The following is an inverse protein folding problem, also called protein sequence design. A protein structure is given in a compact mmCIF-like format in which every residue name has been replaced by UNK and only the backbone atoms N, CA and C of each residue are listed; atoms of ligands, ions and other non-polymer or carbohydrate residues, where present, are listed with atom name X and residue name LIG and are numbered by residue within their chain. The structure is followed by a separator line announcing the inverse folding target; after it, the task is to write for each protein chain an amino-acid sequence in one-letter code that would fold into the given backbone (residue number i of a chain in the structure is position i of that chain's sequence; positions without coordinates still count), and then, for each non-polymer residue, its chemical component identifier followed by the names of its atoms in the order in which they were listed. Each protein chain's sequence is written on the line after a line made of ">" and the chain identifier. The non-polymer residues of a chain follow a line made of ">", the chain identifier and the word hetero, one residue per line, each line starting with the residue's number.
data_IF_164448282951
#
_entry.id   IF_164448282951
#
_cell.length_a   1.000
_cell.length_b   1.000
_cell.length_c   1.000
_cell.angle_alpha   90.00
_cell.angle_beta   90.00
_cell.angle_gamma   90.00
#
_symmetry.space_group_name_H-M   'P 1'
#
loop_
_entity.id
_entity.type
_entity.pdbx_description
1 polymer ?
#
# COMPACT_ATOMS: atom_id res chain seq x y z
N UNK A 1 -36.41 12.71 -5.28
CA UNK A 1 -35.19 13.37 -5.13
C UNK A 1 -34.32 12.88 -4.67
N UNK A 2 -33.25 11.88 -4.83
CA UNK A 2 -32.61 11.78 -3.69
C UNK A 2 -31.05 10.98 -4.59
N UNK A 3 -30.33 11.81 -4.72
CA UNK A 3 -29.17 11.47 -5.18
C UNK A 3 -28.14 12.20 -4.33
N UNK A 4 -28.59 12.82 -2.81
CA UNK A 4 -27.19 13.18 -2.41
C UNK A 4 -26.24 12.41 -1.65
N UNK A 5 -26.56 11.24 -1.30
CA UNK A 5 -25.84 10.39 -0.96
C UNK A 5 -24.93 8.76 -1.34
N UNK A 6 -23.90 9.31 -2.62
CA UNK A 6 -23.72 8.21 -3.40
C UNK A 6 -22.25 9.56 -3.70
N UNK A 7 -21.06 8.80 -2.99
CA UNK A 7 -19.86 9.15 -3.83
C UNK A 7 -19.63 8.79 -5.01
N UNK A 8 -19.22 10.06 -5.92
CA UNK A 8 -19.21 9.69 -7.01
C UNK A 8 -18.09 10.53 -7.86
N UNK A 9 -17.62 9.67 -9.08
CA UNK A 9 -16.14 10.32 -9.63
C UNK A 9 -16.10 11.54 -9.96
N UNK A 10 -17.38 11.96 -10.32
CA UNK A 10 -17.16 13.71 -10.36
C UNK A 10 -16.96 14.17 -9.07
N UNK A 11 -17.30 13.81 -7.98
CA UNK A 11 -16.97 14.46 -6.51
C UNK A 11 -15.61 13.85 -6.05
N UNK A 12 -14.86 13.00 -6.70
CA UNK A 12 -13.26 12.48 -6.19
C UNK A 12 -12.52 13.49 -7.14
N UNK A 13 -13.02 13.82 -8.27
CA UNK A 13 -12.52 14.99 -8.91
C UNK A 13 -12.08 16.51 -8.57
N UNK A 14 -13.62 16.92 -8.17
CA UNK A 14 -13.56 18.15 -7.23
C UNK A 14 -13.00 18.14 -6.06
N UNK A 15 -12.93 16.92 -5.12
CA UNK A 15 -11.93 16.72 -4.40
C UNK A 15 -10.40 17.17 -4.66
N UNK A 16 -9.91 16.23 -5.61
CA UNK A 16 -8.53 16.16 -5.62
C UNK A 16 -8.35 17.86 -6.33
N UNK A 17 -9.00 18.34 -7.09
CA UNK A 17 -8.95 19.98 -7.64
C UNK A 17 -8.70 20.86 -6.53
N UNK A 18 -9.72 20.42 -5.17
CA UNK A 18 -9.73 21.60 -4.44
C UNK A 18 -8.79 21.52 -3.21
N UNK A 19 -7.86 20.21 -3.27
CA UNK A 19 -6.57 19.98 -2.06
C UNK A 19 -5.34 20.36 -2.82
N UNK A 20 -5.88 20.65 -4.58
CA UNK A 20 -4.25 21.86 -4.87
C UNK A 20 -3.03 21.26 -4.76
N UNK A 21 -2.92 19.93 -4.41
CA UNK A 21 -1.48 19.18 -4.57
C UNK A 21 -0.71 19.38 -5.97
N UNK A 22 0.64 20.17 -5.64
CA UNK A 22 1.33 19.95 -6.82
C UNK A 22 1.73 18.40 -7.49
N UNK A 23 1.62 17.39 -6.51
CA UNK A 23 2.17 15.66 -6.53
C UNK A 23 0.85 14.97 -6.54
N UNK A 24 -0.01 15.66 -6.48
CA UNK A 24 -1.61 14.52 -6.66
C UNK A 24 -2.43 14.74 -5.24
N UNK A 25 -3.25 14.83 -4.83
CA UNK A 25 -3.76 14.16 -3.75
C UNK A 25 -3.81 12.45 -3.05
N UNK A 26 -3.23 12.43 -1.71
CA UNK A 26 -3.35 11.38 -1.03
C UNK A 26 -5.11 10.30 -1.07
N UNK A 27 -5.12 9.21 -1.13
CA UNK A 27 -6.46 8.59 -1.04
C UNK A 27 -6.51 9.09 0.80
N UNK A 28 -6.46 9.07 1.27
CA UNK A 28 -6.40 9.27 2.60
C UNK A 28 -7.04 10.98 2.80
N UNK A 29 -6.49 11.77 2.36
CA UNK A 29 -6.72 13.07 2.06
C UNK A 29 -7.92 13.54 1.48
N UNK A 30 -8.51 12.21 0.07
CA UNK A 30 -9.54 12.97 -0.42
C UNK A 30 -10.68 11.95 0.91
N UNK A 31 -10.34 10.81 1.29
CA UNK A 31 -11.11 9.82 1.94
C UNK A 31 -11.64 10.68 3.30
N UNK A 32 -10.66 11.74 3.98
CA UNK A 32 -11.07 12.78 5.09
C UNK A 32 -12.44 13.58 4.68
N UNK A 33 -12.26 14.20 3.63
CA UNK A 33 -12.54 15.24 3.09
C UNK A 33 -14.05 15.02 2.35
N UNK A 34 -14.50 13.80 1.74
CA UNK A 34 -15.71 12.81 1.81
C UNK A 34 -16.00 12.31 3.36
N UNK A 35 -15.49 12.03 3.71
CA UNK A 35 -16.01 11.86 5.66
C UNK A 35 -16.62 13.12 5.93
N UNK A 36 -16.07 14.54 6.29
CA UNK A 36 -16.48 15.20 6.42
C UNK A 36 -17.95 16.10 5.68
N UNK A 37 -17.92 15.07 4.46
CA UNK A 37 -19.39 15.74 4.04
C UNK A 37 -20.25 14.93 3.93
N UNK A 38 -20.06 13.72 4.13
CA UNK A 38 -20.65 12.74 4.63
C UNK A 38 -20.77 12.10 5.99
N UNK A 39 -21.25 12.64 7.01
CA UNK A 39 -21.15 11.99 8.01
C UNK A 39 -21.95 11.03 8.66
N UNK A 40 -23.31 10.36 7.61
CA UNK A 40 -24.75 9.66 7.89
C UNK A 40 -24.19 8.24 7.20
N UNK A 41 -23.03 8.19 6.53
CA UNK A 41 -22.47 6.69 6.00
C UNK A 41 -21.63 5.80 6.85
N UNK A 42 -21.56 4.70 6.89
CA UNK A 42 -21.01 3.73 7.61
C UNK A 42 -19.32 4.39 6.94
N UNK A 43 -18.68 4.01 7.69
CA UNK A 43 -17.06 4.18 7.49
C UNK A 43 -16.52 2.74 6.62
N UNK A 44 -16.75 1.63 6.57
CA UNK A 44 -16.88 0.42 5.70
C UNK A 44 -17.37 0.84 4.29
N UNK A 45 -18.47 1.16 4.18
CA UNK A 45 -19.34 1.70 2.62
C UNK A 45 -18.58 2.72 2.07
N UNK A 46 -18.35 4.23 2.95
CA UNK A 46 -17.73 4.94 1.91
C UNK A 46 -16.64 4.71 2.03
N UNK A 47 -15.77 3.89 2.55
CA UNK A 47 -14.41 3.18 1.47
C UNK A 47 -14.26 2.36 0.80
N UNK A 48 -15.44 1.27 0.82
CA UNK A 48 -15.67 0.54 -0.49
C UNK A 48 -16.18 1.40 -1.65
N UNK A 49 -16.79 1.91 -1.52
CA UNK A 49 -17.49 3.17 -2.89
C UNK A 49 -16.11 4.01 -3.31
N UNK A 50 -15.49 4.14 -2.01
CA UNK A 50 -14.34 5.74 -2.45
C UNK A 50 -13.30 4.40 -3.52
N UNK A 51 -12.95 2.96 -3.18
CA UNK A 51 -12.39 2.60 -3.87
C UNK A 51 -12.16 1.99 -5.12
N UNK A 52 -13.81 1.96 -5.37
CA UNK A 52 -14.86 1.24 -6.57
C UNK A 52 -14.66 3.09 -7.48
N UNK A 53 -14.82 3.89 -6.96
CA UNK A 53 -14.89 5.25 -7.80
C UNK A 53 -13.48 5.21 -8.41
N UNK A 54 -11.91 5.61 -7.09
CA UNK A 54 -11.04 5.58 -7.61
C UNK A 54 -10.44 4.20 -8.59
N UNK A 55 -10.68 3.24 -8.56
CA UNK A 55 -10.66 2.41 -9.08
C UNK A 55 -11.11 2.61 -10.75
N UNK A 56 -12.42 2.99 -10.91
CA UNK A 56 -13.10 3.45 -12.49
C UNK A 56 -12.35 4.70 -12.48
N UNK A 57 -12.08 5.57 -12.29
CA UNK A 57 -11.12 6.83 -12.27
C UNK A 57 -9.96 6.87 -12.98
N UNK A 58 -9.26 5.65 -12.48
CA UNK A 58 -7.81 5.19 -13.32
C UNK A 58 -8.41 4.22 -14.66
N UNK A 59 -9.17 3.10 -14.51
CA UNK A 59 -9.33 2.53 -15.50
C UNK A 59 -9.69 3.93 -16.63
N UNK A 60 -10.89 4.78 -16.43
CA UNK A 60 -11.46 5.67 -17.39
C UNK A 60 -10.43 7.10 -17.57
N UNK A 61 -9.22 6.58 -16.70
CA UNK A 61 -8.04 7.65 -17.22
C UNK A 61 -8.28 9.37 -17.00
N UNK A 62 -9.37 9.12 -16.03
CA UNK A 62 -9.93 10.33 -15.65
C UNK A 62 -9.20 10.42 -14.08
N UNK A 63 -8.30 9.35 -13.74
CA UNK A 63 -7.19 10.23 -12.90
C UNK A 63 -6.31 9.19 -12.96
N UNK A 64 -5.22 9.53 -12.77
CA UNK A 64 -3.91 9.10 -12.92
C UNK A 64 -3.20 9.28 -11.88
N UNK A 65 -1.66 8.45 -11.62
CA UNK A 65 -1.04 8.20 -10.36
C UNK A 65 0.24 9.42 -10.96
N UNK A 66 1.16 10.07 -9.91
CA UNK A 66 2.49 10.49 -10.39
C UNK A 66 3.04 9.92 -10.69
N UNK A 67 3.99 9.89 -11.91
CA UNK A 67 5.30 9.42 -12.47
C UNK A 67 6.18 8.65 -11.48
N UNK A 68 6.39 7.50 -11.44
CA UNK A 68 7.73 6.53 -10.73
C UNK A 68 6.76 5.64 -9.77
N UNK A 69 5.42 6.30 -9.54
CA UNK A 69 4.78 5.30 -8.90
C UNK A 69 4.82 3.58 -8.61
N UNK A 70 5.21 2.80 -8.46
CA UNK A 70 5.03 1.55 -8.53
C UNK A 70 4.13 1.01 -7.57
N UNK A 71 3.07 1.36 -7.74
CA UNK A 71 1.79 1.15 -6.36
C UNK A 71 0.97 0.53 -7.06
N UNK A 72 0.53 -0.97 -6.87
CA UNK A 72 -0.54 -1.92 -7.91
C UNK A 72 -2.24 -1.04 -7.59
N UNK A 73 -2.51 -1.84 -8.33
CA UNK A 73 -4.27 -1.40 -8.16
C UNK A 73 -5.15 -1.11 -6.99
N UNK A 74 -5.09 -0.28 -6.65
CA UNK A 74 -6.09 -0.08 -5.37
C UNK A 74 -6.17 0.93 -4.98
N UNK A 75 -6.80 1.21 -3.70
CA UNK A 75 -7.00 2.94 -2.46
C UNK A 75 -5.73 3.23 -1.84
N UNK A 76 -4.74 2.36 -2.61
CA UNK A 76 -3.30 3.32 -2.07
C UNK A 76 -2.76 4.27 -3.18
N UNK A 77 -1.71 5.31 -2.14
CA UNK A 77 -1.28 6.01 -3.42
C UNK A 77 -2.13 7.25 -3.71
N UNK A 78 -1.52 8.06 -4.30
CA UNK A 78 -1.48 9.94 -4.93
C UNK A 78 -2.06 9.67 -6.19
N UNK A 79 -3.41 10.32 -6.39
CA UNK A 79 -4.81 10.34 -7.26
C UNK A 79 -3.74 11.76 -7.99
N UNK A 80 -4.10 12.17 -9.40
CA UNK A 80 -3.89 13.52 -10.10
C UNK A 80 -5.15 13.42 -10.87
N UNK A 81 -5.70 14.46 -11.40
CA UNK A 81 -6.87 14.44 -12.26
C UNK A 81 -5.82 14.08 -13.82
N UNK A 82 -6.59 13.34 -14.37
CA UNK A 82 -6.38 13.29 -16.07
C UNK A 82 -6.37 14.16 -16.67
N UNK A 83 -5.29 14.52 -17.19
CA UNK A 83 -6.21 15.56 -18.40
C UNK A 83 -6.23 14.62 -19.56
N UNK A 84 -7.34 14.64 -20.31
CA UNK A 84 -8.85 14.32 -21.23
C UNK A 84 -7.05 14.31 -22.50
N UNK A 85 -6.17 14.65 -22.42
CA UNK A 85 -5.65 14.26 -24.03
C UNK A 85 -4.50 13.66 -24.18
N UNK A 86 -4.43 12.13 -23.33
CA UNK A 86 -3.63 11.33 -23.82
C UNK A 86 -4.24 10.12 -24.19
N UNK A 87 -5.11 10.39 -25.28
CA UNK A 87 -5.48 9.34 -26.41
C UNK A 87 -3.49 8.41 -26.15
N UNK A 88 -3.93 7.06 -25.92
CA UNK A 88 -3.24 5.70 -26.87
C UNK A 88 -2.24 6.44 -27.96
N UNK A 89 -1.02 5.71 -27.78
CA UNK A 89 -0.13 5.78 -28.82
C UNK A 89 -0.94 5.05 -30.00
N UNK A 90 -1.06 5.79 -30.76
CA UNK A 90 -1.45 5.14 -32.92
C UNK A 90 -0.53 4.03 -32.59
N UNK A 91 -0.89 2.69 -32.86
CA UNK A 91 0.54 2.20 -34.14
C UNK A 91 -0.93 2.58 -35.44
N UNK A 92 0.19 2.94 -36.53
CA UNK A 92 -0.30 3.58 -37.64
C UNK A 92 -0.65 1.81 -38.53
N UNK A 93 -2.03 2.04 -39.05
CA UNK A 93 -2.71 0.94 -39.65
C UNK A 93 -1.89 0.69 -41.21
N UNK A 94 -1.61 -0.83 -41.40
CA UNK A 94 -1.27 -1.50 -42.94
C UNK A 94 -2.57 -2.27 -42.82
N UNK A 95 -3.41 -1.87 -43.89
CA UNK A 95 -4.58 -3.22 -44.23
C UNK A 95 -4.16 -3.66 -45.38
N UNK A 96 -4.01 -5.14 -45.03
CA UNK A 96 -4.75 -6.46 -46.10
C UNK A 96 -5.00 -7.41 -45.69
N UNK A 97 -6.21 -7.49 -46.29
CA UNK A 97 -7.09 -9.30 -46.30
C UNK A 97 -6.96 -10.43 -45.54
N UNK A 98 -8.24 -10.52 -44.67
CA UNK A 98 -9.05 -11.85 -45.02
C UNK A 98 -8.31 -13.15 -45.49
N UNK A 99 -8.28 -14.07 -44.69
CA UNK A 99 -8.91 -15.28 -44.37
C UNK A 99 -9.00 -15.83 -43.12
N UNK A 100 -10.01 -16.60 -42.59
CA UNK A 100 -10.51 -17.28 -41.73
C UNK A 100 -10.51 -18.82 -41.93
N UNK A 101 -10.56 -19.75 -41.32
CA UNK A 101 -10.50 -20.11 -39.76
C UNK A 101 -9.80 -21.37 -39.01
N UNK A 102 -9.03 -21.41 -38.31
CA UNK A 102 -8.80 -22.75 -37.65
C UNK A 102 -8.26 -22.46 -36.07
N UNK A 103 -9.32 -22.45 -35.18
CA UNK A 103 -9.47 -23.46 -34.37
C UNK A 103 -7.95 -23.76 -33.41
N UNK A 104 -7.91 -23.40 -31.98
CA UNK A 104 -7.54 -23.83 -30.64
C UNK A 104 -7.73 -23.26 -29.47
N UNK A 105 -8.87 -23.85 -28.74
CA UNK A 105 -8.92 -24.29 -27.76
C UNK A 105 -9.22 -23.09 -26.76
N UNK A 106 -10.55 -22.89 -25.61
CA UNK A 106 -10.87 -22.36 -24.54
C UNK A 106 -9.38 -23.11 -23.33
N UNK A 107 -9.13 -22.72 -22.65
CA UNK A 107 -8.35 -22.91 -21.28
C UNK A 107 -9.05 -21.64 -20.16
N UNK A 108 -9.90 -21.78 -19.50
CA UNK A 108 -10.31 -20.87 -18.18
C UNK A 108 -9.08 -21.11 -17.04
N UNK A 109 -8.58 -20.08 -16.78
CA UNK A 109 -7.78 -19.94 -15.40
C UNK A 109 -8.84 -19.66 -14.34
N UNK A 110 -8.89 -20.50 -13.36
CA UNK A 110 -9.94 -20.48 -12.27
C UNK A 110 -9.76 -19.39 -11.75
N UNK A 111 -11.30 -18.69 -10.77
CA UNK A 111 -11.42 -17.96 -9.75
C UNK A 111 -10.12 -17.58 -8.56
N UNK A 112 -9.92 -16.09 -9.06
CA UNK A 112 -7.94 -16.31 -8.25
C UNK A 112 -9.48 -15.76 -6.90
N UNK A 113 -8.93 -16.51 -5.61
CA UNK A 113 -9.58 -16.49 -4.26
C UNK A 113 -9.63 -15.10 -3.70
N UNK A 114 -10.58 -14.56 -3.59
CA UNK A 114 -11.13 -13.05 -2.54
C UNK A 114 -10.39 -13.50 -1.34
N UNK A 115 -8.81 -12.74 -1.72
CA UNK A 115 -8.21 -12.84 -0.16
C UNK A 115 -9.12 -11.41 0.96
N UNK A 116 -9.34 -11.86 1.50
CA UNK A 116 -9.47 -11.21 2.45
C UNK A 116 -8.58 -10.04 3.36
N UNK A 117 -8.94 -8.90 2.34
CA UNK A 117 -7.82 -7.50 3.26
C UNK A 117 -8.17 -7.09 4.04
N UNK A 118 -9.17 -7.70 5.16
CA UNK A 118 -9.77 -7.01 6.81
C UNK A 118 -9.15 -5.86 6.85
N UNK A 119 -9.56 -4.51 6.36
CA UNK A 119 -8.76 -3.46 6.64
C UNK A 119 -9.83 -2.80 7.68
N UNK A 120 -9.00 -2.93 9.08
CA UNK A 120 -9.82 -2.48 10.21
C UNK A 120 -10.24 -0.78 9.77
N UNK A 121 -11.37 -0.28 10.62
CA UNK A 121 -11.59 0.85 10.93
C UNK A 121 -10.16 2.00 10.99
N UNK A 122 -9.58 2.82 10.06
CA UNK A 122 -8.24 3.57 10.05
C UNK A 122 -9.14 4.57 11.17
N UNK A 123 -8.70 5.02 12.53
CA UNK A 123 -9.02 6.51 13.47
C UNK A 123 -8.31 6.95 12.45
N UNK A 124 -8.72 8.54 12.89
CA UNK A 124 -8.05 9.50 12.52
C UNK A 124 -6.44 9.89 12.62
N UNK A 125 -5.72 9.92 11.35
CA UNK A 125 -4.85 9.75 10.92
C UNK A 125 -3.42 11.44 11.65
N UNK A 126 -3.64 11.42 12.69
CA UNK A 126 -2.98 12.48 13.23
C UNK A 126 -1.25 12.25 13.53
N UNK A 127 -0.50 13.36 13.63
CA UNK A 127 0.90 12.83 13.56
C UNK A 127 1.58 11.80 14.90
N UNK A 128 0.69 11.84 16.10
CA UNK A 128 0.89 10.95 17.22
C UNK A 128 0.34 9.81 16.84
N UNK A 129 -1.02 9.58 16.39
CA UNK A 129 -1.35 8.37 15.47
C UNK A 129 -0.46 7.53 14.90
N UNK A 130 0.59 8.23 13.93
CA UNK A 130 1.62 7.62 13.65
C UNK A 130 2.52 7.18 14.26
N UNK A 131 3.06 7.76 15.09
CA UNK A 131 4.45 7.10 16.07
C UNK A 131 3.53 6.46 17.09
N UNK A 132 2.64 5.68 17.14
CA UNK A 132 1.67 4.77 18.39
C UNK A 132 1.89 3.83 17.00
N UNK A 133 1.53 3.83 15.82
CA UNK A 133 1.57 2.36 14.38
C UNK A 133 2.83 2.01 14.51
N UNK A 134 3.68 2.99 13.89
CA UNK A 134 5.20 2.85 13.94
C UNK A 134 6.37 2.06 15.31
N UNK A 135 5.05 2.32 16.95
CA UNK A 135 5.83 1.82 17.82
C UNK A 135 5.39 0.38 17.73
N UNK A 136 3.91 0.18 17.92
CA UNK A 136 3.32 -0.88 17.42
C UNK A 136 4.06 -1.90 16.45
N UNK A 137 4.29 -1.40 14.93
CA UNK A 137 5.01 -2.44 13.95
C UNK A 137 6.30 -2.48 14.41
N UNK A 138 6.98 -1.57 15.02
CA UNK A 138 8.39 -1.79 15.59
C UNK A 138 8.32 -2.90 17.09
N UNK A 139 7.21 -3.67 18.02
CA UNK A 139 7.53 -4.40 18.84
C UNK A 139 7.07 -5.65 17.93
N UNK A 140 6.08 -5.19 17.16
CA UNK A 140 6.08 -6.59 16.39
C UNK A 140 6.38 -7.55 15.41
N UNK A 141 7.56 -6.37 15.11
CA UNK A 141 8.83 -7.04 14.33
C UNK A 141 9.84 -7.47 15.03
N UNK A 142 10.25 -6.65 16.14
CA UNK A 142 11.50 -7.26 17.07
C UNK A 142 10.64 -8.17 18.08
N UNK A 143 9.83 -8.18 18.15
CA UNK A 143 8.64 -9.87 18.35
C UNK A 143 8.82 -11.04 17.48
N UNK A 144 8.93 -10.71 16.25
CA UNK A 144 9.07 -11.52 15.11
C UNK A 144 10.47 -12.40 15.07
N UNK A 145 11.44 -11.40 15.19
CA UNK A 145 12.75 -10.85 15.07
C UNK A 145 13.54 -11.93 16.21
N UNK A 146 13.04 -11.76 17.19
CA UNK A 146 13.43 -12.87 18.60
C UNK A 146 13.09 -14.24 18.77
N UNK A 147 11.88 -14.50 17.73
CA UNK A 147 11.08 -15.99 17.59
C UNK A 147 11.93 -16.00 16.54
N UNK A 148 12.55 -15.86 15.40
CA UNK A 148 13.56 -15.96 14.15
C UNK A 148 14.64 -16.46 14.54
N UNK A 149 15.28 -15.79 15.63
CA UNK A 149 16.69 -16.24 16.62
C UNK A 149 16.44 -17.60 16.84
N UNK A 150 15.33 -18.34 17.18
CA UNK A 150 15.44 -19.96 17.87
C UNK A 150 15.77 -20.67 16.59
N UNK A 151 15.36 -20.14 15.58
CA UNK A 151 15.60 -20.96 14.44
C UNK A 151 17.23 -21.12 14.21
N UNK A 152 18.11 -20.20 14.42
CA UNK A 152 19.61 -20.14 14.78
C UNK A 152 20.12 -20.91 15.46
N UNK A 153 19.41 -21.55 16.57
CA UNK A 153 20.12 -22.77 17.43
C UNK A 153 19.54 -24.22 17.21
N UNK A 154 18.92 -24.27 16.28
CA UNK A 154 18.35 -25.85 15.78
C UNK A 154 19.60 -26.22 15.43
N UNK A 155 20.26 -27.30 16.00
CA UNK A 155 21.02 -28.18 15.24
C UNK A 155 21.24 -28.95 13.93
N UNK A 156 20.35 -29.31 13.62
CA UNK A 156 19.59 -29.52 12.19
C UNK A 156 19.12 -28.98 11.08
N UNK A 157 19.36 -27.38 11.20
CA UNK A 157 18.61 -26.98 10.01
C UNK A 157 19.49 -26.94 9.13
N UNK A 158 19.19 -26.71 7.87
CA UNK A 158 19.82 -27.11 6.34
C UNK A 158 20.84 -25.77 6.44
N UNK A 159 22.14 -25.31 5.92
CA UNK A 159 22.87 -24.88 5.61
C UNK A 159 21.98 -23.54 4.96
N UNK A 160 20.93 -23.81 3.90
CA UNK A 160 20.47 -22.90 3.23
C UNK A 160 19.42 -22.09 3.47
N UNK A 161 18.38 -23.04 5.04
CA UNK A 161 17.53 -22.20 5.28
C UNK A 161 18.53 -21.37 6.78
N UNK A 162 19.67 -21.88 7.20
CA UNK A 162 20.01 -21.55 8.08
C UNK A 162 20.47 -19.82 7.73
N UNK A 163 20.98 -19.65 6.76
CA UNK A 163 21.36 -18.69 5.96
C UNK A 163 19.91 -17.18 5.75
N UNK A 164 18.96 -17.69 5.36
CA UNK A 164 17.39 -16.93 5.00
C UNK A 164 17.05 -16.84 6.33
N UNK A 165 17.03 -17.72 7.61
CA UNK A 165 17.46 -16.93 8.97
C UNK A 165 17.62 -15.71 9.40
N UNK A 166 19.63 -16.03 9.38
CA UNK A 166 20.25 -15.32 9.17
C UNK A 166 20.10 -13.82 8.23
N UNK A 167 19.50 -13.93 7.03
CA UNK A 167 19.12 -12.71 6.30
C UNK A 167 18.08 -11.81 6.99
N UNK A 168 16.74 -12.45 7.34
CA UNK A 168 15.37 -11.95 8.11
C UNK A 168 15.92 -11.46 9.16
N UNK A 169 16.64 -12.32 9.83
CA UNK A 169 16.98 -11.61 11.47
C UNK A 169 17.83 -10.01 11.00
N UNK A 170 18.62 -9.95 10.54
CA UNK A 170 19.55 -9.18 9.89
C UNK A 170 18.83 -8.06 9.48
N UNK A 171 17.98 -8.27 8.15
CA UNK A 171 16.99 -7.08 8.05
C UNK A 171 15.91 -6.59 8.77
N UNK A 172 15.21 -7.42 9.77
CA UNK A 172 14.35 -7.24 11.05
C UNK A 172 15.11 -6.04 11.84
N UNK A 173 16.46 -6.42 12.31
CA UNK A 173 17.53 -5.78 13.10
C UNK A 173 17.90 -4.55 12.65
N UNK A 174 18.14 -4.09 11.10
CA UNK A 174 18.29 -3.04 10.69
C UNK A 174 17.06 -2.00 10.23
N UNK A 175 15.50 -2.47 10.13
CA UNK A 175 14.67 -1.85 10.30
C UNK A 175 14.07 -1.08 11.28
N UNK A 176 14.49 -2.06 12.62
CA UNK A 176 14.08 -1.45 14.50
C UNK A 176 15.09 -0.53 14.99
N UNK A 177 16.04 -1.09 14.88
CA UNK A 177 17.47 -0.63 16.12
C UNK A 177 17.91 0.25 15.08
N UNK A 178 18.39 0.50 14.04
CA UNK A 178 18.79 2.07 12.95
C UNK A 178 18.19 3.18 13.03
N UNK A 179 18.88 4.43 13.57
CA UNK A 179 18.63 5.44 13.64
C UNK A 179 18.07 5.88 11.90
N UNK A 180 19.05 5.20 10.88
CA UNK A 180 18.70 5.83 9.77
C UNK A 180 17.76 4.47 8.85
N UNK A 181 16.93 3.85 10.16
CA UNK A 181 15.67 2.68 9.29
C UNK A 181 14.39 4.02 8.73
N UNK A 182 13.74 3.69 8.05
CA UNK A 182 12.81 4.48 7.22
C UNK A 182 11.59 4.23 8.67
N UNK A 183 11.80 3.53 9.81
CA UNK A 183 10.88 3.37 10.45
C UNK A 183 11.31 4.99 11.95
N UNK A 184 12.63 5.05 11.79
CA UNK A 184 13.01 6.21 12.82
C UNK A 184 13.47 7.32 12.22
N UNK A 185 13.42 7.27 10.78
CA UNK A 185 13.32 8.14 9.95
C UNK A 185 12.02 9.00 10.01
N UNK A 186 10.54 8.08 9.91
CA UNK A 186 9.38 8.03 9.90
C UNK A 186 8.93 9.14 11.05
N UNK A 187 9.25 8.64 12.00
CA UNK A 187 8.83 8.98 13.79
C UNK A 187 9.50 10.55 14.09
N UNK A 188 10.32 10.33 13.45
CA UNK A 188 11.22 11.94 13.29
C UNK A 188 10.39 13.18 12.51
N UNK A 189 10.12 12.63 11.69
CA UNK A 189 9.25 13.47 10.15
C UNK A 189 7.73 13.75 11.11
N UNK A 190 7.32 13.01 12.09
CA UNK A 190 6.02 12.79 12.48
C UNK A 190 5.81 14.19 13.81
N UNK A 191 7.25 14.04 14.76
CA UNK A 191 7.72 14.54 15.73
C UNK A 191 7.90 16.52 15.62
N UNK A 192 8.51 16.70 13.72
CA UNK A 192 8.68 17.47 13.32
C UNK A 192 7.37 18.30 13.16
N UNK A 193 6.18 17.51 12.74
CA UNK A 193 4.62 17.76 11.72
C UNK A 193 4.44 18.27 13.03
N UNK A 194 4.92 17.69 14.29
CA UNK A 194 3.76 18.31 15.65
C UNK A 194 4.68 19.76 16.45
N UNK A 195 5.55 19.74 16.33
CA UNK A 195 6.35 21.21 16.70
C UNK A 195 5.70 22.31 15.91
N UNK A 196 5.17 22.88 17.30
CA UNK A 196 4.94 24.27 16.90
C UNK A 196 5.77 25.08 17.08
N UNK A 197 5.50 26.22 15.97
CA UNK A 197 6.48 27.84 16.19
C UNK A 197 8.04 27.99 15.24
N UNK A 198 8.00 26.86 14.76
CA UNK A 198 8.90 26.43 13.00
C UNK A 198 8.86 27.65 11.91
N UNK A 199 9.39 28.13 11.64
CA UNK A 199 10.11 29.33 10.67
C UNK A 199 10.00 28.76 9.43
N UNK A 200 10.08 27.31 9.52
CA UNK A 200 10.25 26.47 8.22
C UNK A 200 9.34 26.24 7.43
N UNK A 201 9.57 26.36 6.04
CA UNK A 201 8.22 26.43 5.20
C UNK A 201 8.31 24.89 4.76
N UNK A 202 9.28 24.39 4.94
CA UNK A 202 9.09 22.68 4.82
C UNK A 202 8.79 21.61 5.58
N UNK A 203 8.22 22.17 6.72
CA UNK A 203 7.48 21.48 7.40
C UNK A 203 6.55 20.16 6.84
N UNK A 204 6.65 19.00 7.01
CA UNK A 204 5.79 17.95 6.81
C UNK A 204 4.89 17.80 6.36
N UNK A 205 3.90 18.07 5.94
CA UNK A 205 2.20 18.31 6.44
C UNK A 205 2.18 16.39 6.44
N UNK A 206 0.45 16.29 6.50
CA UNK A 206 -0.09 15.31 6.78
C UNK A 206 0.10 14.66 5.32
N UNK A 207 -0.02 15.38 4.23
CA UNK A 207 -0.01 14.33 2.41
C UNK A 207 1.86 13.73 2.34
N UNK A 208 2.44 14.48 2.97
CA UNK A 208 3.88 13.99 3.59
C UNK A 208 4.36 13.03 4.25
N UNK A 209 3.91 12.69 4.89
CA UNK A 209 3.69 11.83 6.35
C UNK A 209 3.22 10.48 6.03
N UNK A 210 1.82 10.61 5.20
CA UNK A 210 1.04 9.44 4.33
C UNK A 210 1.90 8.77 3.66
N UNK A 211 2.36 9.48 2.68
CA UNK A 211 3.65 9.06 1.58
C UNK A 211 4.12 8.26 1.92
N UNK A 212 4.90 8.82 2.99
CA UNK A 212 6.29 8.37 3.44
C UNK A 212 5.93 7.29 4.64
N UNK A 213 5.22 7.02 5.40
CA UNK A 213 4.53 5.81 5.81
C UNK A 213 4.26 4.55 4.72
N UNK A 214 3.64 5.03 3.32
CA UNK A 214 3.75 3.87 2.25
C UNK A 214 5.22 3.30 2.04
N UNK A 215 6.15 4.21 2.50
CA UNK A 215 7.82 3.39 1.62
C UNK A 215 7.83 2.53 2.97
N UNK A 216 7.40 3.37 4.47
CA UNK A 216 7.64 2.21 5.47
C UNK A 216 7.09 0.80 5.75
N UNK A 217 5.73 0.88 5.17
CA UNK A 217 4.69 -0.04 4.90
C UNK A 217 5.26 -1.40 3.73
N UNK A 218 5.50 -0.65 2.84
CA UNK A 218 6.33 -1.79 1.52
C UNK A 218 7.63 -2.48 2.67
N UNK A 219 8.47 -1.31 3.23
CA UNK A 219 9.78 -2.01 3.94
C UNK A 219 9.49 -3.10 4.80
N UNK A 220 8.41 -2.77 5.30
CA UNK A 220 7.89 -4.06 6.52
C UNK A 220 7.03 -5.15 5.58
N UNK A 221 6.57 -4.40 4.90
CA UNK A 221 6.71 -6.26 4.29
C UNK A 221 7.28 -6.97 2.88
N UNK A 222 8.39 -6.18 3.00
CA UNK A 222 9.55 -7.32 2.33
C UNK A 222 10.33 -8.03 3.45
N UNK A 223 10.37 -7.53 4.61
CA UNK A 223 10.40 -8.56 6.05
C UNK A 223 9.32 -9.59 6.47
N UNK A 224 8.12 -9.12 6.30
CA UNK A 224 7.11 -10.41 6.29
C UNK A 224 7.54 -11.24 5.01
N UNK A 225 7.76 -11.01 3.94
CA UNK A 225 7.68 -12.25 3.07
C UNK A 225 8.92 -12.55 3.34
N UNK A 226 10.28 -12.08 3.89
CA UNK A 226 11.44 -13.21 4.46
C UNK A 226 10.78 -13.93 5.30
N UNK A 227 9.97 -13.79 6.40
CA UNK A 227 9.57 -14.71 7.66
C UNK A 227 8.87 -15.45 6.94
N UNK A 228 7.90 -15.42 5.96
CA UNK A 228 6.66 -16.19 5.49
C UNK A 228 7.49 -17.06 4.64
N UNK A 229 8.36 -16.81 3.82
CA UNK A 229 9.42 -18.05 3.09
C UNK A 229 10.38 -18.93 4.09
N UNK A 230 10.53 -18.10 5.59
CA UNK A 230 11.01 -19.37 6.53
C UNK A 230 9.93 -20.07 7.41
N UNK A 231 8.80 -19.88 7.27
CA UNK A 231 7.82 -20.83 7.85
C UNK A 231 7.56 -21.65 7.15
N UNK A 232 7.27 -21.42 5.68
CA UNK A 232 7.37 -22.46 4.38
C UNK A 232 8.61 -23.65 4.71
N UNK A 233 10.04 -22.97 5.03
CA UNK A 233 10.81 -24.06 4.80
C UNK A 233 10.84 -24.96 6.00
N UNK A 234 10.31 -24.52 6.75
CA UNK A 234 10.26 -25.04 8.16
C UNK A 234 9.07 -26.39 8.21
N UNK A 235 7.86 -25.76 7.75
CA UNK A 235 7.14 -27.06 7.35
C UNK A 235 7.45 -27.61 6.36
N UNK A 236 8.18 -27.45 5.58
CA UNK A 236 8.58 -28.52 4.82
C UNK A 236 9.39 -29.78 4.89
N UNK A 237 9.82 -29.15 6.08
CA UNK A 237 11.36 -29.83 6.93
C UNK A 237 10.59 -30.65 7.86
N UNK A 238 9.43 -29.94 8.78
CA UNK A 238 8.88 -30.93 9.57
C UNK A 238 8.06 -32.00 8.72
N UNK A 239 7.54 -31.87 7.52
CA UNK A 239 6.60 -32.67 7.09
C UNK A 239 7.81 -34.04 6.27
N UNK A 240 8.77 -33.46 5.88
CA UNK A 240 9.94 -34.76 5.51
C UNK A 240 10.36 -35.35 6.88
N UNK A 241 10.03 -35.41 7.65
CA UNK A 241 10.99 -35.69 8.89
C UNK A 241 9.99 -36.85 9.86
N UNK A 242 8.37 -36.76 8.87
CA UNK A 242 7.39 -37.38 9.45
C UNK A 242 7.13 -38.90 8.82
N UNK A 243 7.41 -38.66 7.35
CA UNK A 243 7.96 -40.20 6.73
C UNK A 243 9.13 -40.83 7.04
#
# INVERSE_FOLDING_TARGET
>A
MSTLNRITLKRVEDVIASLNDQKGASAIAIQRRIQSEHPDMKAEQRKELLRAVLLEGLDTGRLRRPHGSKVGRGLVGRFLLGTSAERLPTIPEIEVNTTQPQEEEEEEDPPVAAGNLTFDLEEPCTPAAYIQRVQEKRDRLVSQCQEAEKYLNYRNLPAHALEQVRMAVGRCRLITSNSTSPLARFEELCHEAMTLGGDNPYKPDLNDLDGYWEVVELEVQKIDDLFEKLNDIGELQNSSQKL
#
